data_IF_542871511662
#
_entry.id   IF_542871511662
#
_cell.length_a   1.000
_cell.length_b   1.000
_cell.length_c   1.000
_cell.angle_alpha   90.00
_cell.angle_beta   90.00
_cell.angle_gamma   90.00
#
_symmetry.space_group_name_H-M   'P 1'
#
loop_
_entity.id
_entity.type
_entity.pdbx_description
1 polymer ?
#
# COMPACT_ATOMS: atom_id res chain seq x y z
N UNK A 1 3.32 -20.41 -17.75
CA UNK A 1 2.75 -20.45 -16.23
C UNK A 1 1.65 -20.42 -16.53
N UNK A 2 0.85 -20.97 -15.45
CA UNK A 2 -1.10 -21.26 -15.19
C UNK A 2 -1.52 -19.94 -15.07
N UNK A 3 -2.22 -19.34 -15.34
CA UNK A 3 -2.85 -18.09 -14.02
C UNK A 3 -3.09 -18.59 -13.11
N UNK A 4 -4.25 -19.82 -13.22
CA UNK A 4 -4.53 -20.48 -11.77
C UNK A 4 -3.68 -21.05 -11.07
N UNK A 5 -2.66 -20.62 -11.09
CA UNK A 5 -1.39 -20.96 -10.44
C UNK A 5 -1.00 -20.09 -9.65
N UNK A 6 -0.47 -18.94 -10.64
CA UNK A 6 0.03 -17.66 -9.68
C UNK A 6 -1.08 -17.30 -8.76
N UNK A 7 -2.53 -17.26 -9.48
CA UNK A 7 -3.64 -16.64 -8.87
C UNK A 7 -3.97 -17.48 -7.21
N UNK A 8 -3.68 -18.62 -7.54
CA UNK A 8 -3.79 -19.72 -5.74
C UNK A 8 -2.29 -19.12 -5.00
N UNK A 9 -1.33 -18.69 -5.46
CA UNK A 9 -0.46 -18.20 -4.51
C UNK A 9 -0.23 -16.87 -4.44
N UNK A 10 -1.17 -16.18 -5.04
CA UNK A 10 -1.52 -15.10 -4.77
C UNK A 10 -2.80 -14.83 -3.49
N UNK A 11 -3.91 -15.75 -3.19
CA UNK A 11 -4.85 -16.02 -2.27
C UNK A 11 -4.28 -16.86 -1.21
N UNK A 12 -3.07 -17.32 -1.47
CA UNK A 12 -2.36 -18.27 -0.06
C UNK A 12 -1.48 -17.21 0.98
N UNK A 13 -1.11 -16.09 0.02
CA UNK A 13 -0.57 -15.29 1.03
C UNK A 13 -1.44 -14.14 1.30
N UNK A 14 -1.42 -13.44 2.63
CA UNK A 14 -1.84 -12.27 2.87
C UNK A 14 -1.41 -10.51 2.32
N UNK A 15 -0.19 -10.69 1.52
CA UNK A 15 0.36 -9.73 0.54
C UNK A 15 -0.27 -9.79 -0.53
N UNK A 16 -0.58 -10.96 -1.43
CA UNK A 16 -1.37 -11.09 -2.47
C UNK A 16 -2.98 -10.86 -2.35
N UNK A 17 -3.07 -11.50 -1.05
CA UNK A 17 -4.58 -10.86 -1.42
C UNK A 17 -4.86 -9.45 -1.09
N UNK A 18 -4.05 -8.41 -0.15
CA UNK A 18 -3.86 -7.77 -0.49
C UNK A 18 -4.00 -6.18 -1.27
N UNK A 19 -2.60 -7.39 -1.96
CA UNK A 19 -2.50 -6.92 -4.03
C UNK A 19 -3.72 -7.03 -4.76
N UNK A 20 -4.21 -8.31 -4.75
CA UNK A 20 -5.91 -8.32 -5.52
C UNK A 20 -7.08 -7.25 -5.09
N UNK A 21 -7.00 -7.01 -3.89
CA UNK A 21 -8.15 -5.69 -3.22
C UNK A 21 -7.69 -4.37 -3.49
N UNK A 22 -6.21 -4.04 -3.58
CA UNK A 22 -5.79 -2.90 -3.99
C UNK A 22 -6.24 -2.94 -5.83
N UNK A 23 -6.22 -4.19 -5.90
CA UNK A 23 -6.33 -3.77 -7.94
C UNK A 23 -7.95 -3.81 -8.23
N UNK A 24 -8.75 -4.10 -7.58
CA UNK A 24 -10.26 -4.46 -7.45
C UNK A 24 -10.85 -2.60 -7.14
N UNK A 25 -10.01 -2.11 -5.75
CA UNK A 25 -10.40 -0.82 -5.54
C UNK A 25 -9.87 0.15 -6.85
N UNK A 26 -8.84 0.02 -6.96
CA UNK A 26 -8.67 1.21 -8.00
C UNK A 26 -9.33 0.62 -9.77
N UNK A 27 -9.48 -0.27 -9.99
CA UNK A 27 -10.76 -0.52 -11.45
C UNK A 27 -11.98 -0.15 -10.78
N UNK A 28 -12.61 -0.26 -9.61
CA UNK A 28 -13.62 0.43 -8.98
C UNK A 28 -13.44 2.23 -9.10
N UNK A 29 -12.93 2.54 -8.94
CA UNK A 29 -12.23 4.10 -9.13
C UNK A 29 -12.45 4.65 -10.64
N UNK A 30 -12.18 4.04 -11.53
CA UNK A 30 -12.17 4.24 -13.17
C UNK A 30 -13.43 3.89 -13.51
N UNK A 31 -14.41 3.56 -13.13
CA UNK A 31 -15.78 3.18 -13.45
C UNK A 31 -16.47 4.86 -13.55
N UNK A 32 -17.02 5.72 -14.32
CA UNK A 32 -17.40 6.47 -14.53
C UNK A 32 -18.28 7.24 -14.06
N UNK A 33 -19.13 5.69 -14.52
CA UNK A 33 -20.60 5.90 -13.72
C UNK A 33 -21.01 5.53 -12.43
N UNK A 34 -19.58 5.89 -11.34
CA UNK A 34 -19.47 5.32 -10.14
C UNK A 34 -20.65 4.59 -9.12
N UNK A 35 -21.34 4.10 -9.31
CA UNK A 35 -22.37 3.68 -8.02
C UNK A 35 -22.29 3.86 -7.08
N UNK A 36 -23.68 3.64 -5.56
CA UNK A 36 -23.00 3.93 -4.47
C UNK A 36 -22.55 2.68 -4.13
N UNK A 37 -23.28 1.42 -5.14
CA UNK A 37 -22.41 -0.09 -5.02
C UNK A 37 -20.97 -0.20 -4.78
N UNK A 38 -20.61 0.55 -6.26
CA UNK A 38 -19.49 0.82 -6.10
C UNK A 38 -18.30 1.66 -5.48
N UNK A 39 -19.52 3.00 -4.56
CA UNK A 39 -18.54 3.28 -3.21
C UNK A 39 -18.55 2.47 -2.38
N UNK A 40 -19.29 1.80 -2.26
CA UNK A 40 -20.00 0.65 -1.01
C UNK A 40 -18.85 -0.69 -1.07
N UNK A 41 -18.40 -0.94 -2.17
CA UNK A 41 -17.12 -2.15 -2.74
C UNK A 41 -15.68 -1.31 -2.48
N UNK A 42 -15.38 0.11 -3.05
CA UNK A 42 -14.40 0.55 -2.40
C UNK A 42 -14.05 0.63 -1.06
N UNK A 43 -14.89 0.89 -0.12
CA UNK A 43 -14.84 1.46 1.27
C UNK A 43 -15.05 -0.24 1.82
N UNK A 44 -15.06 -1.25 1.73
CA UNK A 44 -15.47 -1.97 2.22
C UNK A 44 -14.19 -3.02 1.96
N UNK A 45 -13.35 -3.20 0.64
CA UNK A 45 -11.93 -3.27 0.17
C UNK A 45 -11.06 -2.49 1.22
N UNK A 46 -11.32 -1.56 1.01
CA UNK A 46 -9.73 -0.74 1.59
C UNK A 46 -10.02 -1.16 3.71
N UNK A 47 -11.44 -0.96 3.85
CA UNK A 47 -11.59 -1.43 5.48
C UNK A 47 -10.61 -2.63 5.65
N UNK A 48 -10.92 -3.83 4.56
CA UNK A 48 -10.57 -5.12 4.83
C UNK A 48 -9.01 -4.82 4.39
N UNK A 49 -8.23 -4.15 3.54
CA UNK A 49 -6.79 -4.22 3.89
C UNK A 49 -6.18 -3.27 5.08
N UNK A 50 -7.10 -2.53 5.49
CA UNK A 50 -6.87 -2.05 7.03
C UNK A 50 -6.62 -3.33 8.08
N UNK A 51 -7.36 -3.96 7.80
CA UNK A 51 -7.31 -5.27 8.90
C UNK A 51 -5.96 -6.10 8.18
N UNK A 52 -6.19 -6.53 6.75
CA UNK A 52 -4.60 -7.36 6.70
C UNK A 52 -3.17 -6.77 7.19
N UNK A 53 -3.25 -5.47 7.05
CA UNK A 53 -2.52 -5.10 7.71
C UNK A 53 -1.70 -4.74 9.13
N UNK A 54 -2.87 -5.09 9.70
CA UNK A 54 -2.60 -5.33 11.41
C UNK A 54 -1.74 -7.17 11.77
N UNK A 55 -2.02 -8.02 11.16
CA UNK A 55 -0.44 -8.65 11.42
C UNK A 55 0.53 -8.63 10.62
N UNK A 56 0.62 -7.60 9.59
CA UNK A 56 1.69 -6.73 9.33
C UNK A 56 2.37 -6.33 10.14
N UNK A 57 1.86 -5.46 11.16
CA UNK A 57 2.30 -4.78 12.13
C UNK A 57 3.36 -5.35 13.03
N UNK A 58 2.28 -6.70 13.75
CA UNK A 58 3.12 -7.67 14.56
C UNK A 58 4.28 -8.03 14.13
N UNK A 59 4.20 -8.37 12.92
CA UNK A 59 5.46 -8.76 12.19
C UNK A 59 6.87 -7.99 12.48
N UNK A 60 6.14 -6.46 11.79
CA UNK A 60 7.08 -5.25 11.88
C UNK A 60 8.18 -5.56 13.23
N UNK A 61 6.98 -5.24 14.00
CA UNK A 61 7.49 -5.10 15.70
C UNK A 61 8.48 -6.13 15.86
N UNK A 62 8.12 -7.83 16.05
CA UNK A 62 8.94 -8.51 16.40
C UNK A 62 10.07 -8.54 15.66
N UNK A 63 10.27 -8.43 14.48
CA UNK A 63 11.39 -8.08 13.67
C UNK A 63 12.22 -6.98 13.53
N UNK A 64 11.24 -5.95 14.34
CA UNK A 64 12.00 -4.60 14.03
C UNK A 64 13.81 -4.91 15.42
N UNK A 65 14.74 -4.39 14.45
CA UNK A 65 16.23 -5.13 15.12
C UNK A 65 17.19 -3.42 14.20
N UNK A 66 17.97 -3.31 15.62
CA UNK A 66 18.74 -2.47 15.38
C UNK A 66 20.38 -2.44 14.56
N UNK A 67 19.96 -3.63 14.78
CA UNK A 67 21.33 -4.00 13.70
C UNK A 67 21.37 -4.53 12.43
N UNK A 68 19.89 -4.25 11.89
CA UNK A 68 19.77 -3.82 10.23
C UNK A 68 20.55 -2.79 9.92
N UNK A 69 20.71 -2.33 8.58
CA UNK A 69 21.35 -1.62 7.70
C UNK A 69 20.20 -0.68 8.45
N UNK A 70 20.85 1.13 8.51
CA UNK A 70 20.04 1.99 8.58
C UNK A 70 18.71 2.24 7.97
N UNK A 71 18.73 1.73 6.26
CA UNK A 71 18.01 2.13 5.60
C UNK A 71 16.70 0.80 6.01
N UNK A 72 17.09 0.10 6.51
CA UNK A 72 16.07 -0.65 6.52
C UNK A 72 15.54 -1.01 7.62
N UNK A 73 16.29 -0.05 9.42
CA UNK A 73 15.71 0.43 10.14
C UNK A 73 15.05 1.40 10.10
N UNK A 74 15.03 2.10 9.17
CA UNK A 74 14.17 3.79 8.94
C UNK A 74 12.85 2.84 7.82
N UNK A 75 13.23 1.98 7.07
CA UNK A 75 11.94 1.51 6.17
C UNK A 75 10.96 0.67 7.48
N UNK A 76 11.52 0.07 8.39
CA UNK A 76 10.51 -1.10 9.30
C UNK A 76 9.86 0.54 10.40
N UNK A 77 10.72 1.45 10.58
CA UNK A 77 10.69 2.28 11.66
C UNK A 77 9.15 2.86 11.11
N UNK A 78 9.27 3.47 9.61
CA UNK A 78 7.95 4.59 9.19
C UNK A 78 6.88 3.34 8.85
N UNK A 79 6.97 2.57 8.89
CA UNK A 79 6.15 1.26 8.19
C UNK A 79 5.29 1.22 9.35
N UNK A 80 6.14 0.70 10.33
CA UNK A 80 5.22 1.00 12.01
C UNK A 80 4.38 1.93 11.95
N UNK A 81 5.17 3.42 11.94
CA UNK A 81 3.93 4.18 12.29
C UNK A 81 3.01 3.80 11.21
N UNK A 82 2.81 4.29 9.80
CA UNK A 82 1.75 3.65 9.28
C UNK A 82 0.69 2.97 9.12
N UNK A 83 0.88 1.95 9.94
CA UNK A 83 -0.03 0.53 10.33
C UNK A 83 -0.36 1.04 11.71
N UNK A 84 0.29 1.80 12.83
CA UNK A 84 -0.02 2.13 13.79
C UNK A 84 -1.16 3.00 13.82
N UNK A 85 -0.48 4.26 13.13
CA UNK A 85 -1.41 5.34 12.27
C UNK A 85 -3.14 5.25 12.30
N UNK A 86 -3.23 4.54 11.08
CA UNK A 86 -3.98 4.16 10.15
C UNK A 86 -4.46 2.86 11.34
N UNK A 87 -3.81 1.98 11.83
CA UNK A 87 -5.43 0.72 12.57
C UNK A 87 -5.64 1.56 13.48
N UNK A 88 -5.48 2.81 13.99
CA UNK A 88 -5.94 3.51 14.79
C UNK A 88 -7.02 4.05 14.57
N UNK A 89 -7.09 4.73 13.46
CA UNK A 89 -7.43 5.78 12.90
C UNK A 89 -9.11 5.03 12.62
N UNK A 90 -8.42 3.62 12.08
CA UNK A 90 -9.19 2.59 11.61
C UNK A 90 -10.49 2.24 12.44
N UNK A 91 -9.63 1.67 13.93
CA UNK A 91 -10.21 1.03 14.91
C UNK A 91 -11.58 2.32 15.42
N UNK A 92 -10.75 3.47 15.64
CA UNK A 92 -11.41 5.12 16.34
C UNK A 92 -12.70 4.63 15.12
N UNK A 93 -12.79 4.69 13.69
CA UNK A 93 -14.06 5.29 12.98
C UNK A 93 -14.98 3.74 13.36
N UNK A 94 -14.70 2.61 13.55
CA UNK A 94 -15.29 1.62 13.72
C UNK A 94 -15.67 1.44 15.26
N UNK A 95 -15.45 2.65 16.41
CA UNK A 95 -15.94 2.76 17.50
C UNK A 95 -15.81 1.92 18.46
N UNK A 96 -14.26 0.57 17.93
CA UNK A 96 -13.61 -0.10 19.14
C UNK A 96 -12.86 0.50 19.71
N UNK A 97 -12.36 1.52 19.37
CA UNK A 97 -11.60 2.38 20.81
C UNK A 97 -12.20 3.65 20.17
N UNK A 98 -12.45 4.41 21.75
CA UNK A 98 -12.74 5.82 22.06
C UNK A 98 -12.15 6.60 21.41
N UNK A 99 -11.96 7.06 20.46
CA UNK A 99 -11.26 8.12 19.93
C UNK A 99 -12.09 9.44 19.21
N UNK A 100 -11.46 11.14 19.42
CA UNK A 100 -12.73 12.12 18.68
C UNK A 100 -12.30 12.10 17.08
N UNK A 101 -13.03 12.77 16.51
CA UNK A 101 -13.36 12.53 14.97
C UNK A 101 -11.88 13.53 14.87
N UNK A 102 -11.95 15.01 15.19
CA UNK A 102 -10.48 15.23 15.16
C UNK A 102 -9.33 14.39 15.58
N UNK A 103 -8.96 13.89 16.09
CA UNK A 103 -7.84 12.83 16.45
C UNK A 103 -8.27 11.95 15.33
N UNK A 104 -9.18 11.05 15.01
CA UNK A 104 -9.22 9.89 13.77
C UNK A 104 -8.92 10.67 12.42
N UNK A 105 -9.23 11.73 12.24
CA UNK A 105 -8.68 12.84 11.02
C UNK A 105 -7.06 12.80 10.70
N UNK A 106 -6.64 13.11 11.81
CA UNK A 106 -5.60 13.74 11.81
C UNK A 106 -4.21 12.09 12.11
N UNK A 107 -4.88 11.07 12.84
CA UNK A 107 -4.35 9.38 12.51
C UNK A 107 -4.25 9.20 10.69
N UNK A 108 -5.23 9.71 10.03
CA UNK A 108 -5.38 9.48 8.68
C UNK A 108 -4.55 10.16 7.94
N UNK A 109 -4.13 11.55 8.01
CA UNK A 109 -3.23 12.27 7.52
C UNK A 109 -1.87 11.87 7.77
N UNK A 110 -1.28 11.22 9.28
CA UNK A 110 -0.26 10.80 9.62
C UNK A 110 0.13 9.77 8.68
N UNK A 111 -0.82 8.83 8.47
CA UNK A 111 -0.72 7.72 8.11
C UNK A 111 -0.51 7.66 6.63
N UNK A 112 -1.22 8.14 6.26
CA UNK A 112 -0.85 9.19 4.72
C UNK A 112 0.76 9.70 4.65
N UNK A 113 0.89 10.50 5.60
CA UNK A 113 2.66 10.79 5.57
C UNK A 113 3.63 9.58 5.36
N UNK A 114 3.47 8.87 6.62
CA UNK A 114 4.04 7.66 6.56
C UNK A 114 4.29 7.11 5.65
N UNK A 115 2.96 6.94 4.69
CA UNK A 115 2.64 5.77 3.06
C UNK A 115 4.15 7.11 2.44
N UNK A 116 3.68 8.36 2.33
CA UNK A 116 4.87 9.24 1.67
C UNK A 116 6.32 8.96 1.52
N UNK A 117 6.76 8.79 2.89
CA UNK A 117 8.00 9.03 3.33
C UNK A 117 8.26 7.83 3.06
N UNK A 118 7.62 6.46 3.08
CA UNK A 118 8.16 5.04 2.64
C UNK A 118 8.35 5.26 1.00
N UNK A 119 7.35 5.50 0.79
CA UNK A 119 7.67 6.20 -1.15
C UNK A 119 8.75 6.70 -1.41
N UNK A 120 9.12 7.83 -1.30
CA UNK A 120 10.08 8.61 -1.18
C UNK A 120 11.67 7.63 -0.76
N UNK A 121 11.54 7.02 0.68
CA UNK A 121 12.52 6.58 0.81
C UNK A 121 13.00 5.22 -0.37
N UNK A 122 12.05 4.59 -0.78
CA UNK A 122 11.84 3.41 -1.41
C UNK A 122 12.19 3.83 -2.62
N UNK A 123 12.04 5.14 -3.60
CA UNK A 123 12.80 5.83 -4.64
C UNK A 123 14.10 6.01 -4.54
N UNK A 124 14.45 6.38 -2.96
CA UNK A 124 15.72 6.95 -3.16
C UNK A 124 16.87 5.57 -2.85
N UNK A 125 16.41 4.36 -2.79
CA UNK A 125 17.05 3.11 -2.36
C UNK A 125 16.81 2.59 -3.93
N UNK A 126 16.11 2.52 -4.70
CA UNK A 126 16.23 2.42 -5.71
C UNK A 126 16.72 3.18 -6.74
N UNK A 127 17.24 4.32 -7.02
CA UNK A 127 18.12 4.99 -7.02
C UNK A 127 19.58 4.88 -6.71
N UNK A 128 20.02 4.25 -6.17
CA UNK A 128 21.28 4.24 -5.38
C UNK A 128 21.43 2.58 -5.76
N UNK A 129 20.66 1.96 -6.07
CA UNK A 129 20.70 -0.10 -6.35
C UNK A 129 21.50 0.32 -7.52
N UNK A 130 22.12 -0.54 -7.44
CA UNK A 130 23.14 -1.02 -9.13
C UNK A 130 22.32 -2.22 -8.99
N UNK A 131 21.56 -2.83 -10.23
CA UNK A 131 20.96 -4.39 -10.27
C UNK A 131 21.54 -4.62 -12.21
N UNK A 132 21.25 -5.87 -11.85
CA UNK A 132 21.31 -6.54 -13.09
C UNK A 132 19.92 -6.64 -14.10
N UNK A 133 18.75 -6.69 -13.10
CA UNK A 133 17.92 -6.36 -13.71
C UNK A 133 16.98 -5.53 -14.22
N UNK A 134 17.81 -4.59 -15.14
CA UNK A 134 17.30 -3.75 -15.03
C UNK A 134 15.88 -3.15 -15.46
N UNK A 135 15.38 -4.31 -16.09
CA UNK A 135 13.62 -3.86 -16.44
C UNK A 135 12.99 -4.10 -15.13
N UNK A 136 13.57 -4.68 -14.33
CA UNK A 136 12.55 -4.82 -13.00
C UNK A 136 12.86 -3.36 -12.28
N UNK A 137 13.94 -3.78 -12.52
CA UNK A 137 14.18 -2.24 -11.27
C UNK A 137 13.52 -0.99 -12.00
N UNK A 138 13.44 -1.04 -12.88
CA UNK A 138 12.77 0.37 -14.34
C UNK A 138 11.50 0.43 -13.79
N UNK A 139 10.92 -0.88 -13.72
CA UNK A 139 9.44 -0.68 -13.46
C UNK A 139 9.06 -0.63 -12.32
N UNK A 140 10.12 -1.21 -10.97
CA UNK A 140 10.02 -1.07 -9.47
C UNK A 140 9.79 0.89 -9.60
N UNK A 141 11.08 1.40 -9.79
CA UNK A 141 10.99 2.89 -10.04
C UNK A 141 9.87 2.92 -10.83
N UNK A 142 9.58 3.23 -11.78
CA UNK A 142 8.11 3.43 -12.29
C UNK A 142 6.65 3.55 -11.67
N UNK A 143 6.79 2.31 -10.78
CA UNK A 143 5.83 2.03 -9.91
C UNK A 143 5.45 2.86 -8.34
N UNK A 144 6.45 3.19 -8.09
CA UNK A 144 6.70 4.36 -7.05
C UNK A 144 6.38 5.48 -7.26
N UNK A 145 7.12 6.38 -8.59
CA UNK A 145 7.01 7.49 -9.67
C UNK A 145 5.66 7.79 -9.29
N UNK A 146 5.16 6.32 -9.84
CA UNK A 146 3.33 6.68 -9.90
C UNK A 146 2.22 6.52 -9.01
N UNK A 147 3.39 6.39 -7.33
CA UNK A 147 2.21 5.97 -6.05
C UNK A 147 2.92 7.83 -5.91
N UNK A 148 3.74 8.76 -6.04
CA UNK A 148 4.41 9.63 -5.13
C UNK A 148 2.69 10.57 -5.41
N UNK A 149 2.29 10.87 -6.49
CA UNK A 149 1.27 11.79 -6.85
C UNK A 149 -0.03 11.28 -5.39
N UNK A 150 -0.11 9.89 -5.68
CA UNK A 150 -1.31 9.36 -4.95
C UNK A 150 -0.72 9.86 -2.80
N UNK A 151 0.35 9.48 -3.13
CA UNK A 151 0.78 9.73 -1.24
C UNK A 151 0.72 11.28 -1.40
N UNK A 152 1.75 12.40 -1.87
CA UNK A 152 1.10 13.54 -1.54
C UNK A 152 -0.27 13.60 -1.73
N UNK A 153 -0.99 13.34 -2.52
CA UNK A 153 -2.75 13.66 -2.45
C UNK A 153 -3.11 13.76 -1.10
N UNK A 154 -2.95 12.17 -0.94
CA UNK A 154 -3.83 12.07 0.70
C UNK A 154 -2.60 12.22 2.00
N UNK A 155 -1.66 12.93 2.08
CA UNK A 155 -0.65 13.24 2.51
C UNK A 155 -0.80 15.13 3.11
N UNK A 156 -1.82 15.66 2.56
CA UNK A 156 -2.54 16.76 2.60
C UNK A 156 -4.00 17.21 2.74
N UNK A 157 -4.35 18.20 4.13
CA UNK A 157 -6.24 18.04 4.48
C UNK A 157 -7.00 18.10 2.97
N UNK A 158 -6.60 18.82 2.79
CA UNK A 158 -7.33 19.26 1.41
C UNK A 158 -7.76 18.41 0.20
N UNK A 159 -6.56 17.30 0.16
CA UNK A 159 -5.78 16.82 -0.82
C UNK A 159 -4.99 17.48 -1.32
N UNK A 160 -4.52 16.91 -3.20
CA UNK A 160 -3.29 17.61 -3.91
C UNK A 160 -4.01 18.32 -5.03
N UNK A 161 -5.31 17.75 -4.95
CA UNK A 161 -6.33 18.09 -6.37
C UNK A 161 -6.43 17.15 -7.54
N UNK A 162 -5.96 15.80 -7.21
CA UNK A 162 -6.08 14.68 -7.91
C UNK A 162 -7.63 14.20 -8.29
N UNK A 163 -8.10 14.29 -9.52
CA UNK A 163 -9.49 13.35 -9.51
C UNK A 163 -9.86 12.15 -9.46
N UNK A 164 -10.56 11.66 -9.03
CA UNK A 164 -10.77 10.31 -9.10
C UNK A 164 -10.51 8.98 -10.00
N UNK A 165 -10.81 9.80 -11.09
CA UNK A 165 -10.10 9.06 -12.44
C UNK A 165 -8.04 8.86 -12.45
N UNK A 166 -7.53 10.16 -12.12
CA UNK A 166 -6.09 10.36 -12.08
C UNK A 166 -5.57 9.03 -10.92
N UNK A 167 -6.60 9.37 -9.63
CA UNK A 167 -6.17 8.06 -8.87
C UNK A 167 -6.19 6.91 -8.82
N UNK A 168 -7.47 6.30 -9.69
CA UNK A 168 -7.76 5.29 -10.27
C UNK A 168 -6.66 5.03 -10.62
N UNK A 169 -6.36 5.48 -12.11
CA UNK A 169 -4.95 5.46 -12.75
C UNK A 169 -3.47 4.63 -12.55
N UNK A 170 -3.59 5.78 -11.78
CA UNK A 170 -1.72 5.93 -10.81
C UNK A 170 -1.94 4.57 -10.17
N UNK A 171 -2.95 4.47 -9.26
CA UNK A 171 -2.77 3.03 -8.36
C UNK A 171 -2.92 2.06 -9.11
N UNK A 172 -3.56 1.74 -9.91
CA UNK A 172 -3.76 0.54 -10.75
C UNK A 172 -2.72 0.61 -11.23
N UNK A 173 -1.77 1.15 -12.08
CA UNK A 173 -0.75 0.83 -12.65
C UNK A 173 0.43 0.24 -11.53
N UNK A 174 0.66 1.18 -10.60
CA UNK A 174 1.45 0.54 -9.38
C UNK A 174 1.15 -0.52 -8.60
N UNK A 175 -0.65 -1.07 -8.78
CA UNK A 175 -0.51 -2.16 -7.67
C UNK A 175 -0.57 -3.21 -9.09
N UNK A 176 -0.59 -3.03 -10.02
CA UNK A 176 0.08 -4.11 -11.29
C UNK A 176 1.23 -4.35 -11.35
N UNK A 177 2.24 -3.67 -11.15
CA UNK A 177 3.69 -3.52 -11.20
C UNK A 177 4.03 -4.71 -9.72
N UNK A 178 3.70 -3.99 -8.54
CA UNK A 178 3.55 -4.79 -7.57
C UNK A 178 3.12 -6.09 -7.37
N UNK A 179 1.82 -6.26 -7.90
CA UNK A 179 1.55 -7.78 -8.21
C UNK A 179 2.43 -8.79 -9.27
N UNK A 180 2.90 -8.23 -9.91
CA UNK A 180 3.71 -8.71 -10.81
C UNK A 180 5.21 -9.39 -10.02
N UNK A 181 5.51 -8.10 -9.43
CA UNK A 181 6.99 -8.32 -8.28
C UNK A 181 6.47 -9.49 -7.40
N UNK A 182 5.60 -9.69 -6.99
CA UNK A 182 4.65 -10.27 -5.57
C UNK A 182 4.82 -11.90 -6.08
N UNK A 183 4.15 -12.00 -7.61
CA UNK A 183 4.05 -12.99 -8.31
C UNK A 183 5.43 -13.94 -8.39
N UNK A 184 6.37 -13.06 -9.12
CA UNK A 184 7.61 -13.67 -9.49
C UNK A 184 8.33 -13.92 -8.28
N UNK A 185 8.31 -13.35 -6.93
CA UNK A 185 9.07 -13.59 -5.62
C UNK A 185 8.61 -14.88 -4.87
N UNK A 186 7.00 -14.91 -5.29
CA UNK A 186 6.22 -16.35 -4.53
C UNK A 186 7.14 -17.80 -5.62
N UNK A 187 7.07 -17.37 -6.69
CA UNK A 187 7.78 -18.68 -7.71
C UNK A 187 9.12 -19.09 -7.50
N UNK A 188 9.89 -17.89 -7.47
CA UNK A 188 10.90 -18.38 -6.58
C UNK A 188 11.50 -18.30 -5.13
N UNK A 189 10.67 -18.24 -4.51
CA UNK A 189 10.29 -18.91 -3.07
C UNK A 189 10.06 -20.53 -3.49
N UNK A 190 9.51 -21.06 -4.29
CA UNK A 190 9.33 -22.21 -4.58
C UNK A 190 9.66 -23.25 -5.29
N UNK A 191 10.47 -22.56 -6.14
CA UNK A 191 11.76 -23.23 -7.17
C UNK A 191 12.64 -23.91 -6.07
#
# INVERSE_FOLDING_TARGET
MSYMHSLNLMLQNPSGIDKIAAILVNVARLDPASSKSTAQLVSMLNEFRCILRLPGLYKLIVNFRKDSSPETYMSNAINIGYYVTEGLAFLGGKQIISISKPLEDKLWLWSSRFWLLDTLLTIYQLLREKTEDEKEHQLDLASNLASLPLCIHWSVENGAGLHKHQIGVLGLFSAIVQTRKLILSLHNKRA
#
